data_IF_531747451068
#
_entry.id   IF_531747451068
#
_cell.length_a   1.000
_cell.length_b   1.000
_cell.length_c   1.000
_cell.angle_alpha   90.00
_cell.angle_beta   90.00
_cell.angle_gamma   90.00
#
_symmetry.space_group_name_H-M   'P 1'
#
loop_
_entity.id
_entity.type
_entity.pdbx_description
1 polymer ?
#
# COMPACT_ATOMS: atom_id res chain seq x y z
N UNK A 1 19.12 12.19 6.59
CA UNK A 1 20.11 11.21 6.66
C UNK A 1 19.51 10.19 5.61
N UNK A 2 20.25 10.10 4.06
CA UNK A 2 19.35 9.10 3.01
C UNK A 2 20.41 7.69 3.36
N UNK A 3 19.25 6.79 3.76
CA UNK A 3 20.12 5.63 3.60
C UNK A 3 19.64 5.04 2.77
N UNK A 4 20.68 4.42 1.29
CA UNK A 4 19.93 3.95 -0.06
C UNK A 4 21.26 2.35 0.39
N UNK A 5 20.22 1.59 0.41
CA UNK A 5 20.60 0.43 0.42
C UNK A 5 20.80 -0.20 -1.10
N UNK A 6 22.06 -0.29 -1.73
CA UNK A 6 21.76 -0.30 -2.94
C UNK A 6 22.09 -2.22 -2.96
N UNK A 7 21.64 -2.53 -3.79
CA UNK A 7 21.70 -4.61 -4.11
C UNK A 7 22.71 -4.86 -3.92
N UNK A 8 22.77 -6.15 -3.00
CA UNK A 8 23.36 -6.83 -2.70
C UNK A 8 22.74 -8.43 -1.96
N UNK A 9 23.02 -9.65 -3.08
CA UNK A 9 22.58 -10.64 -2.98
C UNK A 9 22.75 -11.35 -1.57
N UNK A 10 21.48 -11.94 -1.64
CA UNK A 10 21.44 -13.77 -0.91
C UNK A 10 20.54 -13.70 0.35
N UNK A 11 19.39 -14.55 -0.02
CA UNK A 11 18.23 -15.22 0.17
C UNK A 11 18.39 -14.93 2.41
N UNK A 12 18.46 -13.61 2.77
CA UNK A 12 17.75 -13.51 3.50
C UNK A 12 15.79 -13.64 3.96
N UNK A 13 15.66 -14.55 4.51
CA UNK A 13 14.04 -14.79 4.78
C UNK A 13 12.80 -13.95 4.17
N UNK A 14 12.14 -14.04 2.78
CA UNK A 14 11.70 -13.12 1.98
C UNK A 14 10.63 -13.39 2.29
N UNK A 15 10.35 -12.30 3.59
CA UNK A 15 8.62 -12.85 3.72
C UNK A 15 7.93 -12.93 2.56
N UNK A 16 7.06 -13.83 2.80
CA UNK A 16 5.45 -13.83 2.28
C UNK A 16 4.77 -13.05 2.49
N UNK A 17 3.83 -11.95 1.55
CA UNK A 17 2.81 -11.56 2.09
C UNK A 17 1.87 -11.11 0.97
N UNK A 18 0.55 -11.16 2.23
CA UNK A 18 -0.39 -11.11 1.51
C UNK A 18 -1.26 -9.78 0.58
N UNK A 19 -1.48 -9.89 -0.36
CA UNK A 19 -2.58 -8.14 -0.71
C UNK A 19 -3.74 -8.12 -0.01
N UNK A 20 -4.21 -7.63 1.08
CA UNK A 20 -5.85 -7.62 1.32
C UNK A 20 -6.36 -6.39 0.80
N UNK A 21 -5.72 -5.47 0.42
CA UNK A 21 -6.81 -4.20 -0.54
C UNK A 21 -7.50 -4.85 -1.84
N UNK A 22 -9.01 -5.20 -1.51
CA UNK A 22 -9.44 -5.29 -2.70
C UNK A 22 -9.55 -4.51 -4.21
N UNK A 23 -9.27 -3.15 -4.38
CA UNK A 23 -8.63 -2.17 -5.63
C UNK A 23 -7.19 -2.61 -5.82
N UNK A 24 -6.76 -3.55 -5.33
CA UNK A 24 -5.08 -3.55 -5.96
C UNK A 24 -5.53 -4.53 -7.01
N UNK A 25 -4.23 -4.64 -7.76
CA UNK A 25 -4.40 -5.80 -9.20
C UNK A 25 -3.99 -6.82 -8.47
N UNK A 26 -3.11 -6.89 -7.19
CA UNK A 26 -2.62 -8.14 -6.93
C UNK A 26 -3.46 -8.52 -5.43
N UNK A 27 -4.81 -8.37 -5.70
CA UNK A 27 -5.55 -8.53 -4.05
C UNK A 27 -5.58 -10.16 -3.78
N UNK A 28 -5.26 -10.57 -2.88
CA UNK A 28 -5.24 -11.88 -2.48
C UNK A 28 -3.89 -12.75 -2.92
N UNK A 29 -2.74 -12.19 -3.80
CA UNK A 29 -2.13 -12.75 -4.41
C UNK A 29 -0.77 -12.87 -3.11
N UNK A 30 -0.02 -13.98 -2.88
CA UNK A 30 1.09 -13.80 -1.62
C UNK A 30 2.03 -13.72 -2.66
N UNK A 31 3.52 -12.56 -1.88
CA UNK A 31 4.39 -12.24 -2.70
C UNK A 31 5.25 -12.29 -1.75
N UNK A 32 6.67 -12.18 -2.43
CA UNK A 32 8.03 -11.89 -1.79
C UNK A 32 8.04 -10.85 -1.50
N UNK A 33 8.42 -10.28 -0.15
CA UNK A 33 8.51 -8.87 -0.05
C UNK A 33 10.11 -8.90 0.13
N UNK A 34 10.51 -8.23 -0.98
CA UNK A 34 12.00 -8.28 -1.21
C UNK A 34 12.85 -6.56 -0.90
N UNK A 35 11.79 -5.61 -0.28
CA UNK A 35 12.53 -4.62 0.71
C UNK A 35 11.23 -3.85 0.60
N UNK A 36 12.05 -2.52 1.56
CA UNK A 36 11.16 -1.47 2.36
C UNK A 36 11.69 -0.04 1.42
N UNK A 37 10.93 0.57 1.48
CA UNK A 37 11.24 2.21 0.92
C UNK A 37 10.23 3.24 1.74
N UNK A 38 10.84 4.06 2.17
CA UNK A 38 10.03 5.12 2.54
C UNK A 38 9.75 6.57 1.33
N UNK A 39 8.77 7.04 1.74
CA UNK A 39 8.48 8.26 0.90
C UNK A 39 7.14 9.51 2.15
N UNK A 40 6.85 10.10 0.93
CA UNK A 40 6.10 11.66 2.37
C UNK A 40 5.41 11.40 2.24
N UNK A 41 4.45 9.89 2.06
CA UNK A 41 3.36 8.98 2.62
C UNK A 41 3.96 7.55 3.32
N UNK A 42 4.73 7.82 3.63
CA UNK A 42 5.44 7.12 4.59
C UNK A 42 5.93 5.48 4.18
N UNK A 43 6.11 4.36 4.81
CA UNK A 43 6.50 2.85 4.89
C UNK A 43 5.81 2.54 3.41
N UNK A 44 6.53 1.91 2.41
CA UNK A 44 6.37 1.04 1.23
C UNK A 44 6.95 -0.27 1.74
N UNK A 45 6.25 -1.03 1.54
CA UNK A 45 6.29 -2.89 1.02
C UNK A 45 6.67 -2.80 -0.40
N UNK A 46 7.89 -3.66 -0.69
CA UNK A 46 8.39 -4.24 -1.99
C UNK A 46 8.28 -5.46 -2.58
N UNK A 47 7.16 -5.68 -3.40
CA UNK A 47 6.48 -7.15 -3.65
C UNK A 47 7.15 -7.45 -5.15
N UNK A 48 8.11 -8.15 -5.46
CA UNK A 48 8.16 -8.97 -6.58
C UNK A 48 7.31 -10.32 -6.83
N UNK A 49 6.80 -10.04 -7.86
CA UNK A 49 5.77 -10.69 -8.62
C UNK A 49 7.40 -11.70 -9.60
N UNK A 50 6.51 -13.28 -10.30
CA UNK A 50 7.21 -14.32 -10.94
C UNK A 50 8.01 -13.77 -12.08
N UNK A 51 7.32 -12.99 -13.00
CA UNK A 51 7.70 -11.70 -14.28
C UNK A 51 8.90 -11.13 -13.66
N UNK A 52 9.54 -10.95 -12.49
CA UNK A 52 10.50 -10.16 -11.52
C UNK A 52 9.80 -8.53 -11.58
N UNK A 53 8.60 -8.44 -11.79
CA UNK A 53 8.29 -7.10 -11.59
C UNK A 53 8.12 -6.86 -9.98
N UNK A 54 8.72 -5.53 -9.58
CA UNK A 54 8.34 -4.93 -8.03
C UNK A 54 7.13 -4.22 -8.59
N UNK A 55 6.70 -3.93 -7.21
CA UNK A 55 5.35 -3.06 -7.04
C UNK A 55 4.98 -2.80 -5.73
N UNK A 56 5.70 -1.58 -5.71
CA UNK A 56 5.28 -1.00 -4.25
C UNK A 56 3.82 -0.74 -3.57
N UNK A 57 4.15 -0.88 -2.73
CA UNK A 57 2.47 -1.06 -2.07
C UNK A 57 2.49 -0.61 -0.25
N UNK A 58 1.70 0.23 0.25
CA UNK A 58 1.56 0.41 1.34
C UNK A 58 1.48 -1.21 2.45
N UNK A 59 2.14 -1.09 3.85
CA UNK A 59 1.68 -1.86 4.77
C UNK A 59 0.41 -2.29 5.20
N UNK A 60 -0.33 -1.11 4.92
CA UNK A 60 -1.40 -1.26 5.68
C UNK A 60 -2.82 -1.87 4.14
N UNK A 61 -1.98 -2.36 2.74
CA UNK A 61 -2.60 -2.96 1.91
C UNK A 61 -2.45 -4.55 2.31
N UNK A 62 -1.23 -4.42 3.46
CA UNK A 62 -0.62 -5.91 3.32
C UNK A 62 -1.24 -7.18 4.28
N UNK A 63 -1.46 -8.26 4.48
CA UNK A 63 -1.22 -8.85 6.11
C UNK A 63 -0.38 -8.55 7.03
N UNK A 64 0.41 -8.00 6.63
CA UNK A 64 1.35 -7.52 8.00
C UNK A 64 1.19 -6.42 8.97
N UNK A 65 -0.28 -5.91 8.57
CA UNK A 65 -0.32 -4.80 9.11
C UNK A 65 -1.92 -5.42 9.68
N UNK A 66 -2.54 -5.15 11.32
CA UNK A 66 -4.13 -5.94 11.18
C UNK A 66 -4.86 -4.98 11.04
N UNK A 67 -6.26 -5.66 10.12
CA UNK A 67 -7.00 -4.31 9.57
C UNK A 67 -7.07 -3.66 10.77
N UNK A 68 -7.84 -2.57 10.50
CA UNK A 68 -8.84 -1.50 11.37
C UNK A 68 -10.29 -2.11 11.73
N UNK A 69 -9.94 -1.89 13.15
CA UNK A 69 -10.96 -2.23 13.60
C UNK A 69 -12.67 -1.57 12.54
N UNK A 70 -12.71 -1.28 12.07
CA UNK A 70 -13.68 -0.16 11.42
C UNK A 70 -14.03 -1.03 10.29
N UNK A 71 -13.11 -1.87 9.22
CA UNK A 71 -13.00 -2.58 8.24
C UNK A 71 -13.32 -3.95 8.97
N UNK A 72 -12.71 -4.74 10.03
CA UNK A 72 -13.58 -5.45 10.62
C UNK A 72 -14.77 -5.96 10.44
N UNK A 73 -15.18 -4.43 11.65
CA UNK A 73 -16.52 -4.67 12.13
C UNK A 73 -17.58 -4.31 10.63
N UNK A 74 -16.91 -3.45 9.47
CA UNK A 74 -18.23 -2.89 8.48
C UNK A 74 -18.70 -4.85 7.73
N UNK A 75 -17.36 -5.38 8.13
CA UNK A 75 -17.72 -7.36 6.83
C UNK A 75 -17.83 -7.11 5.42
N UNK A 76 -17.09 -6.09 5.19
CA UNK A 76 -16.62 -6.23 3.69
C UNK A 76 -18.15 -4.74 3.29
N UNK A 77 -18.78 -4.36 4.01
CA UNK A 77 -20.02 -3.05 4.12
C UNK A 77 -19.40 -1.86 3.46
N UNK A 78 -17.93 -1.77 4.17
CA UNK A 78 -17.28 -0.52 3.65
C UNK A 78 -15.92 -0.57 3.58
N UNK A 79 -15.82 -0.20 2.12
CA UNK A 79 -14.14 -0.67 1.80
C UNK A 79 -13.32 0.79 2.25
N UNK A 80 -13.65 1.79 2.76
CA UNK A 80 -12.68 2.72 3.28
C UNK A 80 -13.45 3.17 4.94
N UNK A 81 -12.64 3.55 5.65
CA UNK A 81 -12.97 4.11 6.96
C UNK A 81 -12.74 5.67 6.46
N UNK A 82 -14.11 5.69 7.45
CA UNK A 82 -14.73 7.58 7.41
C UNK A 82 -13.77 8.35 7.34
N UNK A 83 -12.12 8.50 8.20
CA UNK A 83 -11.33 9.14 7.59
C UNK A 83 -10.76 9.19 6.67
N UNK A 84 -10.91 7.80 5.46
CA UNK A 84 -10.44 7.74 4.32
C UNK A 84 -11.32 8.56 3.41
N UNK A 85 -12.65 8.73 3.49
CA UNK A 85 -13.83 9.75 2.85
C UNK A 85 -13.71 10.59 3.07
N UNK A 86 -13.37 11.17 3.93
CA UNK A 86 -13.02 12.65 4.24
C UNK A 86 -11.65 13.41 3.61
N UNK A 87 -10.60 12.48 4.07
CA UNK A 87 -8.91 13.07 3.23
C UNK A 87 -9.81 12.75 1.54
N UNK A 88 -10.83 12.12 1.03
CA UNK A 88 -10.92 11.67 -0.29
C UNK A 88 -11.61 12.98 -0.53
N UNK A 89 -12.29 13.12 0.09
CA UNK A 89 -13.43 14.68 -0.72
C UNK A 89 -12.34 15.94 -0.28
N UNK A 90 -11.93 16.23 0.40
CA UNK A 90 -10.61 16.84 0.72
C UNK A 90 -9.67 16.63 -0.43
N UNK A 91 -9.26 15.65 -1.03
CA UNK A 91 -8.23 15.34 -1.93
C UNK A 91 -9.29 16.36 -3.04
N UNK A 92 -10.42 15.76 -3.41
CA UNK A 92 -11.32 16.40 -5.02
C UNK A 92 -11.24 17.93 -4.90
N UNK A 93 -11.80 17.94 -3.71
CA UNK A 93 -11.80 19.53 -3.87
C UNK A 93 -10.90 20.38 -3.97
N UNK A 94 -9.71 20.15 -3.71
CA UNK A 94 -8.28 20.69 -3.83
C UNK A 94 -8.22 20.44 -4.96
N UNK A 95 -7.91 19.19 -5.68
CA UNK A 95 -8.02 19.23 -7.26
C UNK A 95 -8.88 19.92 -8.56
N UNK A 96 -10.16 19.82 -7.82
CA UNK A 96 -11.16 20.19 -8.59
C UNK A 96 -10.76 22.35 -8.74
N UNK A 97 -10.96 22.55 -7.51
CA UNK A 97 -10.53 24.10 -7.53
C UNK A 97 -9.22 24.52 -8.13
N UNK A 98 -8.24 23.41 -8.21
CA UNK A 98 -6.65 23.37 -9.27
C UNK A 98 -7.24 23.51 -10.79
N UNK A 99 -8.55 23.02 -11.13
CA UNK A 99 -8.90 23.21 -12.55
C UNK A 99 -9.49 23.67 -13.11
N UNK A 100 -10.12 24.58 -11.86
CA UNK A 100 -10.95 25.90 -12.36
C UNK A 100 -10.30 27.20 -12.90
N UNK A 101 -9.00 26.69 -12.97
CA UNK A 101 -7.76 27.89 -13.45
C UNK A 101 -7.24 27.83 -14.74
N UNK A 102 -8.22 27.39 -15.45
CA UNK A 102 -8.00 27.41 -16.81
C UNK A 102 -8.94 28.32 -18.18
#
# INVERSE_FOLDING_TARGET
CTSQENAATANADTQLVRVTHPFHPLFTRQLPCVGKRYNRHGERLLLQTEDATVWSVPPQWTDLVSLDPEVVMSKGRSLLRVVDLIELAALVERLSSKSGTR
#
